data_IF_274423451441
#
_entry.id   IF_274423451441
#
_cell.length_a   1.000
_cell.length_b   1.000
_cell.length_c   1.000
_cell.angle_alpha   90.00
_cell.angle_beta   90.00
_cell.angle_gamma   90.00
#
_symmetry.space_group_name_H-M   'P 1'
#
loop_
_entity.id
_entity.type
_entity.pdbx_description
1 polymer ?
#
# COMPACT_ATOMS: atom_id res chain seq x y z
N UNK A 1 0.00 -6.52 -13.85
CA UNK A 1 0.36 -5.93 -12.43
C UNK A 1 -0.05 -4.58 -12.81
N UNK A 2 -1.37 -4.13 -11.60
CA UNK A 2 -2.61 -2.96 -11.62
C UNK A 2 -1.68 -2.02 -11.47
N UNK A 3 -2.07 -0.96 -11.71
CA UNK A 3 -1.15 0.41 -11.83
C UNK A 3 -1.71 1.08 -10.51
N UNK A 4 -1.36 0.50 -9.24
CA UNK A 4 -1.46 0.74 -7.67
C UNK A 4 -0.52 2.01 -7.39
N UNK A 5 -0.72 3.31 -7.26
CA UNK A 5 -0.23 4.39 -6.38
C UNK A 5 -0.20 4.42 -4.92
N UNK A 6 0.44 5.40 -4.35
CA UNK A 6 -0.09 6.00 -3.24
C UNK A 6 0.15 7.33 -3.00
N UNK A 7 -0.92 7.83 -3.07
CA UNK A 7 -1.07 9.02 -3.06
C UNK A 7 -0.82 10.08 -2.31
N UNK A 8 -0.20 9.88 -1.07
CA UNK A 8 -0.11 10.57 -0.07
C UNK A 8 1.74 10.24 0.23
N UNK A 9 2.60 9.61 -0.75
CA UNK A 9 3.89 9.43 -1.23
C UNK A 9 4.47 10.70 -0.69
N UNK A 10 5.70 11.01 -0.70
CA UNK A 10 6.65 12.42 -0.36
C UNK A 10 7.68 12.01 -1.64
N UNK A 11 7.92 10.90 -1.92
CA UNK A 11 9.19 10.66 -2.68
C UNK A 11 7.99 10.16 -3.71
N UNK A 12 8.49 10.37 -5.07
CA UNK A 12 7.89 10.15 -6.49
C UNK A 12 6.40 9.42 -6.18
N UNK A 13 5.41 9.38 -6.37
CA UNK A 13 4.12 8.89 -6.69
C UNK A 13 4.01 7.92 -7.15
N UNK A 14 4.96 7.90 -7.94
CA UNK A 14 5.08 6.45 -9.33
C UNK A 14 6.04 5.36 -8.28
N UNK A 15 4.89 4.41 -7.39
CA UNK A 15 5.81 3.21 -7.20
C UNK A 15 5.80 2.33 -8.09
N UNK A 16 7.21 2.15 -8.69
CA UNK A 16 7.47 1.38 -9.24
C UNK A 16 7.49 -0.15 -8.61
N UNK A 17 6.40 -0.93 -8.69
CA UNK A 17 6.59 -2.55 -8.34
C UNK A 17 7.46 -3.21 -8.98
N UNK A 18 8.04 -2.80 -10.01
CA UNK A 18 9.26 -3.35 -10.80
C UNK A 18 10.56 -3.57 -10.25
N UNK A 19 10.65 -2.16 -9.29
CA UNK A 19 12.15 -1.86 -9.10
C UNK A 19 13.02 -2.17 -7.84
N UNK A 20 12.22 -3.44 -6.80
CA UNK A 20 12.58 -4.36 -5.57
C UNK A 20 12.32 -5.32 -6.03
N UNK A 21 13.60 -6.18 -5.76
CA UNK A 21 14.15 -7.56 -6.17
C UNK A 21 13.24 -8.32 -4.80
N UNK A 22 11.91 -8.43 -4.95
CA UNK A 22 11.25 -8.87 -4.08
C UNK A 22 9.40 -9.28 -3.57
N UNK A 23 9.30 -9.55 -5.73
CA UNK A 23 7.94 -9.96 -5.32
C UNK A 23 8.01 -11.52 -5.82
N UNK A 24 6.68 -11.83 -5.66
CA UNK A 24 6.24 -13.27 -5.57
C UNK A 24 4.89 -13.42 -6.23
N UNK A 25 5.31 -13.68 -7.34
CA UNK A 25 4.45 -14.46 -8.33
C UNK A 25 3.78 -15.58 -7.21
N UNK A 26 1.93 -15.90 -7.56
CA UNK A 26 1.88 -17.01 -7.10
C UNK A 26 0.18 -17.52 -8.37
N UNK A 27 0.36 -18.26 -9.57
CA UNK A 27 -1.11 -18.41 -9.85
C UNK A 27 -1.45 -20.02 -9.12
N UNK A 28 -2.47 -19.72 -9.32
CA UNK A 28 -3.35 -21.38 -9.19
C UNK A 28 -3.84 -21.99 -10.36
N UNK A 29 -4.97 -23.11 -10.04
CA UNK A 29 -4.87 -23.86 -11.89
C UNK A 29 -6.17 -23.51 -11.79
N UNK A 30 -7.17 -22.42 -10.67
CA UNK A 30 -8.49 -21.85 -11.00
C UNK A 30 -8.03 -20.16 -11.84
N UNK A 31 -6.80 -19.82 -12.08
CA UNK A 31 -5.74 -18.32 -12.83
C UNK A 31 -6.52 -17.28 -11.91
N UNK A 32 -6.53 -17.64 -10.25
CA UNK A 32 -6.35 -16.58 -9.96
C UNK A 32 -4.68 -16.63 -9.46
N UNK A 33 -4.82 -15.16 -9.49
CA UNK A 33 -3.07 -14.60 -9.19
C UNK A 33 -2.80 -13.81 -8.00
N UNK A 34 -1.80 -14.53 -7.17
CA UNK A 34 -2.04 -13.93 -6.17
C UNK A 34 -0.58 -13.13 -6.08
N UNK A 35 0.09 -12.25 -6.10
CA UNK A 35 1.76 -11.17 -6.15
C UNK A 35 1.50 -10.24 -5.15
N UNK A 36 2.89 -10.89 -4.34
CA UNK A 36 3.19 -10.19 -2.81
C UNK A 36 4.39 -8.88 -3.40
N UNK A 37 4.23 -8.58 -2.70
CA UNK A 37 5.39 -7.05 -2.90
C UNK A 37 5.47 -6.50 -1.44
N UNK A 38 6.75 -7.01 -1.06
CA UNK A 38 8.05 -5.91 -0.41
C UNK A 38 7.80 -4.35 -0.55
N UNK A 39 8.10 -3.61 -0.12
CA UNK A 39 8.12 -2.17 -0.25
C UNK A 39 8.34 -1.03 0.87
N UNK A 40 9.44 -0.07 0.76
CA UNK A 40 9.54 0.40 1.84
C UNK A 40 8.69 1.68 1.15
N UNK A 41 7.65 2.57 2.09
CA UNK A 41 7.08 3.83 1.64
C UNK A 41 6.87 4.87 2.35
N UNK A 42 8.13 6.18 1.82
CA UNK A 42 7.68 7.69 2.34
C UNK A 42 6.41 8.41 2.23
N UNK A 43 5.42 8.29 3.01
CA UNK A 43 4.21 8.86 3.32
C UNK A 43 4.14 10.33 3.98
N UNK A 44 3.02 11.10 3.66
CA UNK A 44 2.98 12.47 4.39
C UNK A 44 1.97 12.13 5.26
N UNK A 45 1.65 12.91 6.42
CA UNK A 45 0.32 13.05 7.41
C UNK A 45 0.10 13.90 7.98
N UNK A 46 -0.74 14.85 7.79
CA UNK A 46 -0.95 15.86 8.68
C UNK A 46 -0.76 15.64 10.14
N UNK A 47 0.10 16.55 11.18
CA UNK A 47 0.28 16.43 12.32
C UNK A 47 -0.31 17.15 13.34
N UNK A 48 -1.11 16.82 14.62
CA UNK A 48 -2.03 17.68 15.93
C UNK A 48 -1.13 17.64 16.79
N UNK A 49 -0.15 19.20 17.02
CA UNK A 49 1.24 18.87 18.21
C UNK A 49 0.50 19.50 19.21
N UNK A 50 -0.81 20.18 19.45
CA UNK A 50 -1.74 20.76 20.89
C UNK A 50 -0.89 20.61 21.83
N UNK A 51 -0.86 19.15 21.78
CA UNK A 51 -0.97 18.55 22.85
C UNK A 51 0.55 17.97 23.18
N UNK A 52 1.52 18.00 22.92
CA UNK A 52 3.20 17.68 22.72
C UNK A 52 3.38 17.80 23.97
N UNK A 53 4.33 16.56 25.08
CA UNK A 53 4.55 15.23 24.17
C UNK A 53 3.67 13.74 23.97
N UNK A 54 2.47 14.41 24.68
CA UNK A 54 1.48 13.51 24.59
C UNK A 54 0.04 13.20 23.86
N UNK A 55 0.54 13.77 22.81
CA UNK A 55 -0.18 13.59 21.71
C UNK A 55 -0.66 12.62 21.26
N UNK A 56 -1.96 12.03 20.44
CA UNK A 56 -1.87 11.11 19.69
C UNK A 56 -1.75 10.86 18.04
N UNK A 57 -1.00 10.61 17.11
CA UNK A 57 -1.28 10.93 15.73
C UNK A 57 -1.61 10.03 14.92
N UNK A 58 -3.22 9.99 14.21
CA UNK A 58 -3.80 8.74 13.10
C UNK A 58 -3.23 9.52 12.00
N UNK A 59 -2.70 8.22 11.31
CA UNK A 59 -1.15 8.43 9.58
C UNK A 59 -2.34 7.53 8.81
N UNK A 60 -3.04 8.14 7.91
CA UNK A 60 -3.26 6.64 6.74
C UNK A 60 -2.54 6.58 5.62
N UNK A 61 -2.34 5.41 5.43
CA UNK A 61 -1.87 5.14 4.13
C UNK A 61 -2.83 5.40 2.66
N UNK A 62 -2.56 6.14 1.74
CA UNK A 62 -4.04 6.09 0.76
C UNK A 62 -3.75 5.50 -0.39
N UNK A 63 -3.71 4.41 -0.81
CA UNK A 63 -3.62 3.36 -1.96
C UNK A 63 -4.51 3.74 -2.83
N UNK A 64 -4.24 3.94 -4.00
CA UNK A 64 -5.51 4.25 -5.25
C UNK A 64 -4.83 3.89 -6.62
N UNK A 65 -5.98 3.28 -7.72
CA UNK A 65 -5.19 3.22 -8.88
C UNK A 65 -4.48 4.59 -9.44
N UNK A 66 -3.98 4.60 -10.46
CA UNK A 66 -2.91 5.94 -10.82
C UNK A 66 -3.62 6.23 -11.66
N UNK A 67 -4.01 5.38 -13.23
CA UNK A 67 -5.00 5.46 -14.21
C UNK A 67 -6.16 5.16 -14.08
N UNK A 68 -6.65 3.66 -13.85
CA UNK A 68 -7.49 2.89 -13.58
C UNK A 68 -8.65 3.72 -12.69
N UNK A 69 -9.55 3.57 -13.44
CA UNK A 69 -10.84 4.02 -12.53
C UNK A 69 -11.74 2.65 -12.09
N UNK A 70 -12.56 2.68 -11.31
CA UNK A 70 -13.80 1.87 -11.12
C UNK A 70 -14.37 0.71 -11.67
N UNK A 71 -14.52 1.15 -13.26
CA UNK A 71 -14.76 0.14 -13.92
C UNK A 71 -13.80 -0.91 -14.78
N UNK A 72 -12.48 -0.48 -14.59
CA UNK A 72 -11.43 -0.98 -14.83
C UNK A 72 -10.39 -2.14 -13.45
N UNK A 73 -10.45 -1.67 -12.07
CA UNK A 73 -10.29 -2.33 -10.76
C UNK A 73 -10.77 -1.59 -9.83
N UNK A 74 -11.55 -2.79 -9.23
CA UNK A 74 -11.99 -2.83 -8.27
C UNK A 74 -11.16 -3.32 -7.07
N UNK A 75 -11.06 -2.34 -5.86
CA UNK A 75 -10.00 -2.83 -4.97
C UNK A 75 -10.77 -2.74 -4.02
N UNK A 76 -10.13 -3.92 -2.77
CA UNK A 76 -11.03 -4.85 -1.10
C UNK A 76 -9.94 -5.14 -0.88
N UNK A 77 -10.25 -4.37 0.67
CA UNK A 77 -9.17 -5.02 1.61
C UNK A 77 -9.55 -6.62 1.66
N UNK A 78 -8.42 -7.05 1.62
CA UNK A 78 -8.63 -8.59 2.14
C UNK A 78 -8.03 -8.87 3.54
N UNK A 79 -9.00 -8.93 4.27
CA UNK A 79 -8.21 -9.34 6.04
C UNK A 79 -7.74 -11.14 5.93
N UNK A 80 -6.95 -11.01 5.12
CA UNK A 80 -6.16 -12.29 5.56
C UNK A 80 -5.22 -12.11 6.72
N UNK A 81 -5.07 -12.59 7.86
CA UNK A 81 -4.30 -12.48 9.10
C UNK A 81 -3.11 -12.54 9.00
N UNK A 82 -2.01 -11.79 9.40
CA UNK A 82 -0.33 -11.81 9.74
C UNK A 82 -0.57 -10.98 10.61
N UNK A 83 -0.92 -10.56 11.45
CA UNK A 83 -0.21 -9.42 12.41
C UNK A 83 1.19 -9.22 12.29
N UNK A 84 1.69 -8.72 11.94
CA UNK A 84 3.14 -8.78 11.86
C UNK A 84 3.52 -8.64 13.57
N UNK A 85 3.67 -9.83 14.28
CA UNK A 85 3.75 -10.21 15.48
C UNK A 85 5.33 -10.34 16.05
N UNK A 86 6.02 -8.90 15.88
CA UNK A 86 7.63 -8.86 16.65
C UNK A 86 7.32 -9.02 18.05
N UNK A 87 7.14 -9.98 18.54
CA UNK A 87 7.22 -10.56 19.84
C UNK A 87 8.33 -11.68 20.28
#
# INVERSE_FOLDING_TARGET
>A
MPDIGVLNGRKSSHFDFSSEHHSRLSVNWQGEITWMYGVILDVTCPLNVSFFPFDTQTCHLILAPWQSDNRHIIMRTVQHGSIVDNR
#
